data_IF_927920289522
#
_entry.id   IF_927920289522
#
_cell.length_a   1.000
_cell.length_b   1.000
_cell.length_c   1.000
_cell.angle_alpha   90.00
_cell.angle_beta   90.00
_cell.angle_gamma   90.00
#
_symmetry.space_group_name_H-M   'P 1'
#
loop_
_entity.id
_entity.type
_entity.pdbx_description
1 polymer ?
#
# COMPACT_ATOMS: atom_id res chain seq x y z
N UNK A 1 19.55 -0.47 29.67
CA UNK A 1 20.97 -0.82 28.57
C UNK A 1 21.35 0.07 27.60
N UNK A 2 22.03 0.89 27.02
CA UNK A 2 22.93 1.28 26.01
C UNK A 2 23.86 0.26 25.52
N UNK A 3 23.59 -0.47 24.48
CA UNK A 3 24.51 -1.54 24.04
C UNK A 3 24.66 -1.11 22.45
N UNK A 4 24.21 -0.18 22.04
CA UNK A 4 24.21 0.50 20.78
C UNK A 4 25.70 0.60 19.94
N UNK A 5 25.59 -0.04 18.77
CA UNK A 5 26.93 0.09 18.01
C UNK A 5 29.02 -0.27 18.69
N UNK A 6 28.36 -1.32 19.18
CA UNK A 6 29.31 -2.02 20.30
C UNK A 6 30.10 -3.30 19.69
N UNK A 7 29.67 -3.36 18.36
CA UNK A 7 30.05 -4.69 17.71
C UNK A 7 29.73 -5.99 18.41
N UNK A 8 28.72 -6.24 19.53
CA UNK A 8 28.54 -7.29 20.20
C UNK A 8 28.37 -8.63 19.13
N UNK A 9 28.53 -9.96 19.43
CA UNK A 9 28.58 -10.76 18.40
C UNK A 9 27.64 -11.92 19.21
N UNK A 10 27.70 -11.76 20.22
CA UNK A 10 26.85 -12.89 20.92
C UNK A 10 26.92 -12.52 22.39
N UNK A 11 25.91 -12.84 23.30
CA UNK A 11 25.68 -13.28 24.30
C UNK A 11 25.91 -14.67 25.15
N UNK A 12 26.77 -14.48 26.12
CA UNK A 12 26.90 -16.15 27.12
C UNK A 12 25.55 -16.41 27.33
N UNK A 13 25.54 -17.71 27.76
CA UNK A 13 24.47 -18.25 27.87
C UNK A 13 23.55 -17.66 29.52
N UNK A 14 22.47 -17.31 29.50
CA UNK A 14 22.20 -17.11 30.87
C UNK A 14 22.36 -15.22 31.46
N UNK A 15 23.56 -14.87 30.85
CA UNK A 15 23.78 -13.69 30.50
C UNK A 15 22.90 -12.25 30.62
N UNK A 16 21.53 -12.32 29.83
CA UNK A 16 20.45 -11.69 29.85
C UNK A 16 19.56 -11.71 31.16
N UNK A 17 19.89 -12.86 31.96
CA UNK A 17 19.49 -12.90 33.06
C UNK A 17 20.20 -12.54 34.07
N UNK A 18 20.97 -12.20 33.82
CA UNK A 18 22.10 -11.42 34.84
C UNK A 18 21.40 -9.81 35.39
N UNK A 19 20.63 -9.40 33.66
CA UNK A 19 20.36 -8.14 33.64
C UNK A 19 19.69 -7.58 34.86
N UNK A 20 20.00 -6.03 35.16
CA UNK A 20 19.05 -5.51 36.45
C UNK A 20 17.45 -5.54 36.14
N UNK A 21 16.69 -6.33 37.37
CA UNK A 21 15.40 -6.28 37.22
C UNK A 21 14.82 -5.03 36.61
N UNK A 22 15.31 -3.71 37.21
CA UNK A 22 14.95 -2.98 37.33
C UNK A 22 14.27 -1.82 36.15
N UNK A 23 15.33 -2.67 34.86
CA UNK A 23 15.63 -2.20 33.92
C UNK A 23 14.39 -2.01 32.69
N UNK A 24 14.08 -1.11 32.14
CA UNK A 24 12.52 -1.63 30.94
C UNK A 24 12.73 -0.68 29.81
N UNK A 25 14.47 -0.45 29.32
CA UNK A 25 14.50 -0.62 27.92
C UNK A 25 15.57 -1.31 27.69
N UNK A 26 16.12 -1.53 26.26
CA UNK A 26 16.90 -2.09 26.22
C UNK A 26 17.30 -1.72 24.81
N UNK A 27 18.51 -0.85 24.47
CA UNK A 27 19.19 -0.20 23.30
C UNK A 27 20.32 -1.45 22.60
N UNK A 28 19.79 -2.27 21.55
CA UNK A 28 21.07 -3.01 21.69
C UNK A 28 21.35 -3.06 19.59
N UNK A 29 20.61 -1.41 18.79
CA UNK A 29 21.30 -1.64 17.95
C UNK A 29 22.75 -1.68 17.15
N UNK A 30 22.35 -1.70 16.15
CA UNK A 30 23.86 -1.80 14.84
C UNK A 30 24.87 -2.67 15.99
N UNK A 31 24.59 -3.78 16.42
CA UNK A 31 25.29 -4.70 17.11
C UNK A 31 25.25 -5.85 15.39
N UNK A 32 26.14 -7.05 15.79
CA UNK A 32 26.55 -7.77 15.00
C UNK A 32 26.29 -9.56 15.68
N UNK A 33 25.06 -9.22 16.03
CA UNK A 33 24.95 -10.51 16.81
C UNK A 33 24.74 -11.80 16.18
N UNK A 34 25.02 -12.61 16.44
CA UNK A 34 25.04 -14.70 15.44
C UNK A 34 23.34 -14.36 16.10
N UNK A 35 22.82 -15.46 15.91
CA UNK A 35 21.54 -15.89 15.88
C UNK A 35 21.87 -16.77 17.41
N UNK A 36 21.19 -16.59 18.35
CA UNK A 36 20.95 -17.35 19.59
C UNK A 36 20.37 -17.31 20.62
N UNK A 37 20.07 -18.48 21.91
CA UNK A 37 19.27 -18.70 22.94
C UNK A 37 19.08 -17.03 24.03
N UNK A 38 20.04 -16.33 23.33
CA UNK A 38 20.06 -15.15 24.47
C UNK A 38 18.27 -14.09 23.99
N UNK A 39 17.92 -14.00 22.77
CA UNK A 39 16.67 -13.65 21.83
C UNK A 39 15.53 -14.07 22.77
N UNK A 40 15.50 -15.51 23.38
CA UNK A 40 14.54 -16.05 23.81
C UNK A 40 14.76 -15.56 25.63
N UNK A 41 16.01 -15.74 25.89
CA UNK A 41 16.10 -15.29 27.48
C UNK A 41 15.84 -13.68 28.20
N UNK A 42 15.60 -12.67 26.90
CA UNK A 42 14.68 -11.63 27.32
C UNK A 42 13.66 -11.48 27.99
N UNK A 43 12.59 -12.53 27.83
CA UNK A 43 11.30 -13.37 28.35
C UNK A 43 11.42 -12.64 29.88
N UNK A 44 12.55 -12.96 30.57
CA UNK A 44 12.79 -13.05 31.93
C UNK A 44 13.03 -11.62 32.03
N UNK A 45 13.13 -10.58 31.50
CA UNK A 45 13.09 -9.13 31.60
C UNK A 45 11.91 -8.64 31.74
N UNK A 46 11.92 -7.81 32.89
CA UNK A 46 10.34 -6.45 32.77
C UNK A 46 10.29 -5.62 31.74
N UNK A 47 10.83 -5.63 31.06
CA UNK A 47 11.27 -4.58 29.26
C UNK A 47 9.96 -4.33 28.70
N UNK A 48 9.37 -2.85 28.76
CA UNK A 48 8.92 -2.30 27.78
C UNK A 48 9.04 -1.87 26.81
N UNK A 49 10.56 -1.70 26.27
CA UNK A 49 11.18 -1.08 25.08
C UNK A 49 12.08 -2.11 25.21
N UNK A 50 12.54 -2.53 23.45
CA UNK A 50 13.61 -2.95 23.03
C UNK A 50 13.96 -2.35 21.45
N UNK A 51 15.22 -1.77 21.70
CA UNK A 51 15.77 -1.91 19.83
C UNK A 51 16.88 -2.67 19.47
N UNK A 52 16.57 -3.02 18.64
CA UNK A 52 17.16 -4.42 17.72
C UNK A 52 17.92 -3.92 16.73
N UNK A 53 17.48 -2.69 15.86
CA UNK A 53 17.34 -2.24 14.71
C UNK A 53 19.18 -2.60 14.12
N UNK A 54 19.42 -2.80 12.59
CA UNK A 54 20.68 -2.86 12.52
C UNK A 54 21.77 -4.35 12.81
N UNK A 55 21.01 -5.17 13.26
CA UNK A 55 21.49 -5.90 14.26
C UNK A 55 22.46 -7.24 12.80
N UNK A 56 22.18 -6.86 11.66
CA UNK A 56 22.92 -7.98 10.48
C UNK A 56 23.58 -6.83 9.74
N UNK A 57 23.78 -5.49 9.43
CA UNK A 57 23.84 -4.59 8.55
C UNK A 57 25.47 -4.51 7.85
N UNK A 58 26.30 -5.32 9.12
CA UNK A 58 27.96 -5.06 8.65
C UNK A 58 28.14 -6.30 7.55
N UNK A 59 27.03 -6.66 7.34
CA UNK A 59 27.35 -8.24 6.02
C UNK A 59 27.12 -7.90 4.83
N UNK A 60 26.88 -6.44 4.63
CA UNK A 60 26.72 -5.97 3.44
C UNK A 60 27.89 -6.05 2.18
N UNK A 61 29.20 -6.76 3.03
CA UNK A 61 30.34 -6.11 1.82
C UNK A 61 30.32 -7.59 0.99
N UNK A 62 30.33 -8.53 0.85
CA UNK A 62 30.54 -9.90 -0.13
C UNK A 62 29.67 -11.02 -0.60
N UNK A 63 28.30 -10.12 -0.48
CA UNK A 63 27.36 -11.21 -1.05
C UNK A 63 26.67 -10.21 -2.62
N UNK A 64 26.70 -10.23 -3.44
CA UNK A 64 25.64 -9.92 -4.70
C UNK A 64 24.56 -10.18 -4.46
N UNK A 65 23.84 -9.55 -4.04
CA UNK A 65 21.92 -9.09 -3.74
C UNK A 65 21.86 -8.82 -5.51
N UNK A 66 20.91 -9.39 -6.61
CA UNK A 66 20.10 -9.47 -7.29
C UNK A 66 19.25 -9.10 -6.84
N UNK A 67 18.60 -7.87 -6.85
CA UNK A 67 17.07 -6.87 -6.38
C UNK A 67 16.63 -7.77 -7.58
N UNK A 68 15.53 -8.17 -6.89
CA UNK A 68 14.21 -9.35 -7.88
C UNK A 68 13.58 -8.33 -8.69
N UNK A 69 13.87 -7.93 -9.77
CA UNK A 69 13.12 -6.92 -10.67
C UNK A 69 11.87 -7.54 -11.28
N UNK A 70 11.87 -9.22 -11.36
CA UNK A 70 10.22 -10.20 -11.09
C UNK A 70 10.24 -10.65 -10.95
N UNK A 71 9.18 -11.93 -11.17
CA UNK A 71 8.57 -13.10 -10.13
C UNK A 71 8.68 -14.24 -10.80
N UNK A 72 8.64 -14.29 -11.88
CA UNK A 72 9.12 -15.26 -13.00
C UNK A 72 10.49 -16.02 -12.46
N UNK A 73 11.57 -14.76 -12.72
CA UNK A 73 12.77 -14.83 -12.15
C UNK A 73 12.83 -15.59 -11.41
N UNK A 74 13.09 -16.79 -11.27
CA UNK A 74 13.68 -17.96 -9.93
C UNK A 74 14.84 -17.09 -9.59
N UNK A 75 14.38 -16.24 -8.14
CA UNK A 75 15.30 -15.04 -8.05
C UNK A 75 16.58 -15.89 -6.88
N UNK A 76 16.47 -17.37 -7.30
CA UNK A 76 16.96 -18.56 -6.18
C UNK A 76 17.81 -19.64 -7.13
N UNK A 77 17.91 -19.28 -8.51
CA UNK A 77 18.11 -20.00 -9.33
C UNK A 77 19.76 -20.43 -8.70
N UNK A 78 20.63 -19.96 -8.00
CA UNK A 78 21.83 -20.85 -7.40
C UNK A 78 21.56 -20.46 -5.78
N UNK A 79 20.65 -21.43 -5.34
CA UNK A 79 20.95 -21.64 -2.99
C UNK A 79 20.35 -20.18 -2.92
N UNK A 80 19.01 -19.60 -2.95
CA UNK A 80 18.78 -19.26 -1.87
C UNK A 80 18.96 -19.74 -0.13
N UNK A 81 19.83 -20.09 0.80
CA UNK A 81 19.39 -20.45 1.74
C UNK A 81 19.00 -18.94 2.47
N UNK A 82 17.91 -19.28 3.20
CA UNK A 82 17.85 -18.74 4.22
C UNK A 82 19.31 -18.53 5.19
N UNK A 83 19.54 -17.22 5.54
CA UNK A 83 20.37 -16.96 6.36
C UNK A 83 20.77 -17.96 7.88
N UNK A 84 19.13 -17.74 8.26
CA UNK A 84 18.87 -18.86 9.03
C UNK A 84 17.54 -19.15 8.48
N UNK A 85 16.92 -20.50 8.25
CA UNK A 85 15.96 -21.28 8.31
C UNK A 85 14.66 -20.54 9.21
N UNK A 86 13.41 -20.81 9.86
CA UNK A 86 12.96 -21.10 10.66
C UNK A 86 12.96 -22.29 11.20
N UNK A 87 13.46 -23.04 10.79
CA UNK A 87 13.82 -24.90 11.44
C UNK A 87 15.19 -24.46 11.90
N UNK A 88 15.93 -23.39 11.21
CA UNK A 88 17.31 -23.47 12.19
C UNK A 88 17.12 -22.28 13.24
N UNK A 89 16.30 -21.66 12.73
CA UNK A 89 15.53 -20.75 14.36
C UNK A 89 15.29 -21.65 15.52
N UNK A 90 14.46 -22.77 14.80
CA UNK A 90 14.10 -23.58 16.07
C UNK A 90 14.29 -24.87 15.95
N UNK A 91 15.60 -25.32 15.45
CA UNK A 91 16.50 -26.26 15.04
C UNK A 91 16.88 -27.12 16.33
N UNK A 92 16.93 -26.53 17.85
CA UNK A 92 16.99 -27.54 18.87
C UNK A 92 15.88 -27.27 19.98
N UNK A 93 14.39 -27.20 19.69
CA UNK A 93 13.38 -27.21 19.98
C UNK A 93 11.98 -26.95 18.96
N UNK A 94 11.42 -28.53 18.81
CA UNK A 94 10.15 -28.67 18.32
C UNK A 94 8.79 -27.83 19.39
N UNK A 95 9.27 -27.84 20.85
CA UNK A 95 7.92 -26.90 21.30
C UNK A 95 8.28 -25.44 21.37
N UNK A 96 8.54 -24.81 20.52
CA UNK A 96 8.72 -23.56 20.52
C UNK A 96 7.63 -22.63 19.03
N UNK A 97 6.38 -23.60 19.61
CA UNK A 97 5.60 -23.27 18.44
C UNK A 97 4.72 -21.88 19.19
N UNK A 98 5.35 -21.58 20.16
CA UNK A 98 5.20 -19.99 20.92
C UNK A 98 6.62 -19.36 21.06
N UNK A 99 6.55 -18.03 20.23
CA UNK A 99 7.54 -17.06 20.27
C UNK A 99 7.40 -16.93 21.83
N UNK A 100 8.46 -16.58 22.53
CA UNK A 100 8.38 -16.01 23.99
C UNK A 100 8.25 -14.54 24.04
N UNK A 101 7.85 -13.65 24.43
CA UNK A 101 7.89 -12.08 24.49
C UNK A 101 8.20 -11.70 26.23
N UNK A 102 8.57 -10.42 26.66
CA UNK A 102 8.61 -10.00 27.53
C UNK A 102 7.16 -9.41 28.17
N UNK A 103 6.91 -10.07 29.17
CA UNK A 103 5.20 -9.68 29.34
C UNK A 103 4.93 -8.09 29.64
N UNK A 104 5.75 -7.16 29.63
CA UNK A 104 5.67 -5.33 29.95
C UNK A 104 5.80 -5.37 28.48
N UNK A 105 6.44 -5.76 27.63
CA UNK A 105 7.25 -5.15 26.22
C UNK A 105 5.86 -4.63 25.56
N UNK A 106 6.11 -3.36 25.87
CA UNK A 106 5.14 -2.36 24.62
C UNK A 106 5.41 -1.83 23.16
N UNK A 107 7.01 -1.81 23.10
CA UNK A 107 7.48 -1.49 21.90
C UNK A 107 8.77 -2.21 21.40
N UNK A 108 8.58 -3.06 20.30
CA UNK A 108 9.45 -3.44 19.49
C UNK A 108 9.91 -3.36 18.07
N UNK A 109 11.38 -2.89 18.17
CA UNK A 109 12.23 -2.07 17.00
C UNK A 109 12.66 -3.37 16.53
N UNK A 110 12.23 -3.89 15.22
CA UNK A 110 13.53 -4.48 14.68
C UNK A 110 13.54 -4.68 13.35
N UNK A 111 14.31 -3.20 12.77
CA UNK A 111 14.00 -2.45 11.42
C UNK A 111 15.47 -2.96 10.94
N UNK A 112 15.34 -2.57 9.59
CA UNK A 112 17.03 -2.45 8.97
C UNK A 112 18.09 -4.14 8.96
N UNK A 113 17.51 -5.25 9.83
CA UNK A 113 18.01 -6.05 10.24
C UNK A 113 18.40 -7.06 8.92
N UNK A 114 18.30 -7.09 7.79
CA UNK A 114 18.12 -7.85 6.75
C UNK A 114 17.61 -9.23 7.04
N UNK A 115 16.98 -9.49 7.47
CA UNK A 115 15.95 -10.72 7.65
C UNK A 115 15.20 -10.95 6.47
N UNK A 116 16.12 -12.71 6.07
CA UNK A 116 15.37 -13.12 4.90
C UNK A 116 14.47 -14.13 5.11
N UNK A 117 13.60 -14.42 5.22
CA UNK A 117 12.56 -15.22 5.26
C UNK A 117 11.00 -14.85 5.08
N UNK A 118 10.66 -16.05 5.23
CA UNK A 118 8.61 -16.20 5.05
C UNK A 118 8.58 -16.19 6.89
N UNK A 119 7.40 -14.93 7.01
CA UNK A 119 6.63 -15.00 8.64
C UNK A 119 5.83 -16.01 8.58
N UNK A 120 6.07 -17.22 9.20
CA UNK A 120 5.42 -18.37 9.49
C UNK A 120 4.53 -18.14 10.43
N UNK A 121 3.65 -19.29 10.54
CA UNK A 121 2.97 -20.00 11.25
C UNK A 121 3.61 -19.36 13.11
N UNK A 122 3.25 -18.68 13.58
CA UNK A 122 3.99 -18.59 14.91
C UNK A 122 2.91 -18.00 15.80
N UNK A 123 2.48 -18.69 17.23
CA UNK A 123 1.82 -18.14 18.32
C UNK A 123 2.81 -17.59 19.07
N UNK A 124 2.44 -16.29 20.07
CA UNK A 124 2.99 -15.13 20.40
C UNK A 124 2.51 -15.56 22.07
N UNK A 125 3.54 -15.52 23.10
CA UNK A 125 2.67 -15.50 24.30
C UNK A 125 1.85 -14.67 24.94
N UNK A 126 1.68 -14.69 25.74
CA UNK A 126 0.32 -13.66 26.02
C UNK A 126 1.12 -12.03 26.34
N UNK A 127 0.88 -11.22 25.67
CA UNK A 127 1.65 -10.02 25.49
C UNK A 127 0.93 -8.62 25.30
N UNK A 128 1.28 -7.58 25.92
CA UNK A 128 0.93 -6.33 25.42
C UNK A 128 1.06 -5.25 24.50
N UNK A 129 1.76 -6.12 23.50
CA UNK A 129 2.48 -5.36 22.58
C UNK A 129 1.72 -4.41 21.42
N UNK A 130 2.18 -2.83 21.63
CA UNK A 130 1.38 -2.22 20.97
C UNK A 130 1.61 -1.63 19.50
N UNK A 131 3.25 -1.30 19.69
CA UNK A 131 4.02 -1.24 18.30
C UNK A 131 5.14 -2.37 18.07
N UNK A 132 4.92 -2.45 17.08
CA UNK A 132 5.94 -3.68 16.16
C UNK A 132 6.85 -2.36 14.63
N UNK A 133 7.74 -2.66 14.86
CA UNK A 133 8.18 -2.11 13.24
C UNK A 133 9.52 -3.48 12.88
N UNK A 134 8.85 -3.62 11.28
CA UNK A 134 9.64 -4.77 10.95
C UNK A 134 10.23 -4.55 9.88
N UNK A 135 10.37 -3.16 9.65
CA UNK A 135 10.59 -2.19 8.26
C UNK A 135 11.91 -2.42 8.03
N UNK A 136 12.23 -2.36 6.88
CA UNK A 136 13.67 -2.37 5.88
C UNK A 136 14.32 -3.97 6.18
N UNK A 137 13.49 -5.05 6.09
CA UNK A 137 13.99 -6.19 6.15
C UNK A 137 13.77 -7.13 4.74
N UNK A 138 13.63 -8.21 4.57
CA UNK A 138 13.47 -9.07 3.30
C UNK A 138 12.20 -10.39 3.77
N UNK A 139 11.89 -9.58 4.31
CA UNK A 139 10.05 -10.20 4.38
C UNK A 139 9.35 -10.74 3.17
N UNK A 140 9.59 -11.90 2.93
CA UNK A 140 9.33 -12.45 1.10
C UNK A 140 7.82 -12.46 1.04
N UNK A 141 7.22 -13.30 2.00
CA UNK A 141 6.24 -14.09 1.95
C UNK A 141 5.41 -13.99 3.75
N UNK A 142 4.35 -13.55 3.76
CA UNK A 142 3.53 -13.32 5.16
C UNK A 142 2.29 -14.91 5.19
N UNK A 143 2.72 -15.45 5.91
CA UNK A 143 2.05 -16.82 6.18
C UNK A 143 1.34 -16.94 6.69
N UNK A 144 1.53 -16.55 8.53
CA UNK A 144 0.53 -16.38 9.35
C UNK A 144 0.11 -17.63 9.96
N UNK A 145 -0.93 -17.33 10.80
CA UNK A 145 -1.98 -16.27 11.60
C UNK A 145 -0.65 -15.40 12.76
N UNK A 146 -0.65 -14.17 12.87
CA UNK A 146 0.00 -13.74 13.65
C UNK A 146 -1.42 -13.54 14.87
N UNK A 147 -0.95 -14.99 15.65
CA UNK A 147 -1.68 -15.45 16.95
C UNK A 147 -1.24 -14.37 18.15
N UNK A 148 -2.32 -13.60 18.70
CA UNK A 148 -2.00 -12.88 19.98
C UNK A 148 -1.50 -11.50 20.00
N UNK A 149 -2.01 -10.62 19.14
CA UNK A 149 -1.31 -9.07 18.57
C UNK A 149 -2.57 -8.55 18.86
N UNK A 150 -3.29 -8.66 19.65
CA UNK A 150 -5.09 -8.31 20.00
C UNK A 150 -4.55 -6.53 20.48
N UNK A 151 -3.31 -6.62 21.29
CA UNK A 151 -2.77 -5.14 22.10
C UNK A 151 -2.18 -4.20 20.75
N UNK A 152 -2.19 -4.69 19.19
CA UNK A 152 -0.86 -4.03 18.50
C UNK A 152 -2.02 -3.01 17.59
N UNK A 153 -1.51 -1.66 17.94
CA UNK A 153 -2.42 -0.05 17.46
C UNK A 153 -1.77 -0.13 16.00
N UNK A 154 0.20 -0.12 15.93
CA UNK A 154 0.63 0.26 15.07
C UNK A 154 1.68 -0.94 14.75
N UNK A 155 1.81 -1.56 13.14
CA UNK A 155 2.22 -2.44 12.73
C UNK A 155 3.19 -1.65 11.48
N UNK A 156 4.26 -1.86 10.92
CA UNK A 156 5.03 -1.42 9.88
C UNK A 156 5.80 -2.38 9.63
N UNK A 157 5.34 -3.05 8.33
CA UNK A 157 6.36 -4.19 7.14
C UNK A 157 6.31 -3.26 6.31
N UNK A 158 7.03 -2.38 6.09
CA UNK A 158 7.06 -1.14 4.92
C UNK A 158 8.68 -1.82 4.75
N UNK A 159 8.91 -1.69 3.37
CA UNK A 159 10.52 -1.94 2.86
C UNK A 159 11.20 -3.29 3.11
N UNK A 160 10.30 -4.16 2.76
CA UNK A 160 10.17 -5.04 2.66
C UNK A 160 10.32 -6.02 0.92
N UNK A 161 10.13 -7.44 1.02
CA UNK A 161 9.86 -7.77 -0.68
C UNK A 161 9.11 -8.44 -0.68
N UNK A 162 8.01 -8.43 0.12
CA UNK A 162 6.48 -9.29 0.48
C UNK A 162 5.54 -9.39 -1.35
N UNK A 163 5.74 -10.35 -1.86
CA UNK A 163 4.92 -10.62 -2.83
C UNK A 163 3.42 -11.67 -2.73
N UNK A 164 3.69 -11.88 -1.36
CA UNK A 164 2.28 -12.78 -1.27
C UNK A 164 2.19 -12.62 0.48
N UNK A 165 0.26 -12.78 0.10
CA UNK A 165 -0.14 -12.55 1.82
C UNK A 165 -0.93 -13.02 2.31
N UNK A 166 -0.75 -14.49 3.10
CA UNK A 166 -1.99 -15.22 3.33
C UNK A 166 -3.40 -14.51 3.78
N UNK A 167 -4.61 -15.04 3.44
CA UNK A 167 -5.70 -14.44 4.13
C UNK A 167 -5.59 -14.41 5.68
N UNK A 168 -5.36 -15.48 6.02
CA UNK A 168 -5.50 -15.61 7.40
C UNK A 168 -4.31 -14.52 8.66
N UNK A 169 -3.59 -13.70 7.65
CA UNK A 169 -2.14 -13.18 8.37
C UNK A 169 -2.87 -12.49 9.41
N UNK A 170 -3.13 -11.52 8.97
CA UNK A 170 -3.64 -10.40 9.99
C UNK A 170 -5.26 -11.00 10.85
N UNK A 171 -5.41 -12.15 11.01
CA UNK A 171 -6.69 -12.80 11.80
C UNK A 171 -6.94 -12.35 13.18
N UNK A 172 -5.61 -11.69 13.96
CA UNK A 172 -5.75 -11.96 15.35
C UNK A 172 -5.29 -10.36 15.51
N UNK A 173 -5.36 -9.57 14.56
CA UNK A 173 -5.02 -7.85 14.66
C UNK A 173 -5.80 -6.43 15.15
N UNK A 174 -7.14 -6.85 15.92
CA UNK A 174 -8.28 -6.14 15.75
C UNK A 174 -8.26 -4.70 16.08
N UNK A 175 -6.99 -4.35 16.91
CA UNK A 175 -6.71 -3.25 17.37
C UNK A 175 -5.59 -2.09 16.49
N UNK A 176 -5.11 -2.83 14.97
CA UNK A 176 -4.40 -2.24 14.56
C UNK A 176 -5.13 -0.32 14.15
N UNK A 177 -4.17 0.27 14.72
CA UNK A 177 -4.73 2.01 13.58
C UNK A 177 -3.72 2.55 12.57
N UNK A 178 -2.36 1.87 13.01
CA UNK A 178 -1.61 2.51 11.66
C UNK A 178 -1.06 1.15 11.30
N UNK A 179 -1.65 0.62 9.54
CA UNK A 179 -0.56 -0.42 9.30
C UNK A 179 0.47 0.08 8.10
N UNK A 180 1.64 0.18 8.15
CA UNK A 180 2.44 0.78 6.98
C UNK A 180 2.90 -0.67 6.48
N UNK A 181 2.76 -0.53 4.63
CA UNK A 181 3.19 -1.59 4.04
C UNK A 181 3.55 -1.28 2.57
N UNK A 182 4.11 0.32 2.73
CA UNK A 182 4.55 0.41 1.36
C UNK A 182 5.98 -0.12 1.00
N UNK A 183 6.42 0.72 -0.13
CA UNK A 183 8.01 0.04 -0.99
C UNK A 183 7.51 -1.91 -0.26
N UNK A 184 6.72 -2.74 -0.93
CA UNK A 184 6.38 -4.17 -1.13
C UNK A 184 6.00 -4.45 -2.32
N UNK A 185 5.83 -6.13 -2.76
CA UNK A 185 5.45 -6.27 -3.79
C UNK A 185 3.73 -6.62 -3.95
N UNK A 186 3.03 -6.31 -2.79
CA UNK A 186 1.51 -6.62 -3.23
C UNK A 186 0.96 -6.81 -3.73
N UNK A 187 1.02 -5.63 -5.15
CA UNK A 187 0.49 -6.24 -6.59
C UNK A 187 0.32 -6.83 -7.16
N UNK A 188 0.86 -8.40 -6.64
CA UNK A 188 1.18 -9.66 -6.98
C UNK A 188 -0.20 -10.07 -6.21
N UNK A 189 -0.57 -10.02 -4.83
CA UNK A 189 -1.56 -10.69 -4.29
C UNK A 189 -2.65 -10.04 -3.87
N UNK A 190 -2.71 -8.59 -4.40
CA UNK A 190 -4.03 -7.71 -3.38
C UNK A 190 -5.29 -7.63 -4.38
N UNK A 191 -4.70 -8.45 -5.89
CA UNK A 191 -5.95 -8.25 -7.00
C UNK A 191 -6.45 -9.49 -6.49
N UNK A 192 -6.31 -10.29 -6.03
CA UNK A 192 -6.65 -11.57 -6.21
C UNK A 192 -7.54 -11.97 -4.82
N UNK A 193 -7.26 -10.58 -3.46
CA UNK A 193 -8.24 -11.04 -2.50
C UNK A 193 -9.82 -10.32 -3.03
N UNK A 194 -10.42 -10.93 -3.56
CA UNK A 194 -11.85 -10.79 -4.57
C UNK A 194 -12.72 -9.93 -3.17
N UNK A 195 -12.48 -10.68 -2.50
CA UNK A 195 -13.55 -10.59 -1.14
C UNK A 195 -13.39 -9.83 0.02
N UNK A 196 -12.27 -9.35 -0.09
CA UNK A 196 -11.44 -8.26 0.91
C UNK A 196 -10.59 -9.10 2.34
N UNK A 197 -10.75 -10.16 2.27
CA UNK A 197 -10.36 -11.34 3.18
C UNK A 197 -8.91 -10.22 3.85
N UNK A 198 -7.83 -10.25 3.24
CA UNK A 198 -6.71 -9.70 4.29
C UNK A 198 -7.13 -8.62 5.06
N UNK A 199 -7.97 -7.90 4.67
CA UNK A 199 -8.25 -6.62 5.54
C UNK A 199 -9.54 -6.70 6.39
N UNK A 200 -10.26 -7.34 6.40
CA UNK A 200 -11.53 -7.36 7.13
C UNK A 200 -11.47 -7.87 8.93
N UNK A 201 -10.19 -8.06 9.29
CA UNK A 201 -10.08 -8.25 10.81
C UNK A 201 -9.34 -7.03 11.51
N UNK A 202 -9.21 -6.04 10.73
CA UNK A 202 -8.69 -4.59 11.44
C UNK A 202 -9.57 -3.28 10.72
N UNK A 203 -10.84 -4.10 12.03
CA UNK A 203 -12.03 -2.50 11.68
C UNK A 203 -11.49 -1.22 12.66
N UNK A 204 -10.08 -1.04 13.37
CA UNK A 204 -10.21 -0.24 14.30
C UNK A 204 -9.44 0.66 13.45
N UNK A 205 -9.04 0.25 12.06
CA UNK A 205 -7.97 1.17 11.20
C UNK A 205 -7.97 2.27 10.87
N UNK A 206 -7.09 3.30 11.00
CA UNK A 206 -7.22 4.98 10.68
C UNK A 206 -6.41 5.16 9.61
N UNK A 207 -5.46 4.44 9.39
CA UNK A 207 -4.22 4.97 8.23
C UNK A 207 -3.90 3.58 7.79
N UNK A 208 -3.64 3.43 6.85
CA UNK A 208 -3.03 2.36 5.45
C UNK A 208 -2.27 3.48 4.87
N UNK A 209 -1.06 2.75 4.75
CA UNK A 209 -0.12 2.75 3.60
C UNK A 209 0.06 2.13 2.61
N UNK A 210 -0.03 2.01 1.66
CA UNK A 210 0.49 0.74 0.45
C UNK A 210 1.00 1.62 -0.84
N UNK A 211 1.85 2.71 -0.38
CA UNK A 211 2.20 3.39 -1.50
C UNK A 211 3.85 2.07 -1.93
N UNK A 212 3.93 2.34 -3.35
CA UNK A 212 5.19 1.53 -3.83
C UNK A 212 5.12 0.13 -3.91
N UNK A 213 3.92 -0.63 -4.13
CA UNK A 213 3.71 -1.80 -4.13
C UNK A 213 2.85 -2.09 -5.40
N UNK A 214 3.34 -1.83 -6.57
CA UNK A 214 2.80 -1.86 -8.20
C UNK A 214 1.42 -2.95 -8.19
N UNK A 215 0.57 -1.68 -7.11
CA UNK A 215 -0.69 -2.53 -7.35
C UNK A 215 -1.29 -1.87 -8.83
N UNK A 216 -1.99 -2.64 -9.18
CA UNK A 216 -2.71 -2.86 -10.76
C UNK A 216 -4.43 -2.52 -10.14
N UNK A 217 -5.05 -3.15 -9.95
CA UNK A 217 -6.22 -2.60 -9.21
C UNK A 217 -6.26 -3.17 -6.99
N UNK A 218 -7.39 -2.71 -6.93
CA UNK A 218 -8.07 -2.89 -5.58
C UNK A 218 -9.67 -3.56 -5.75
N UNK A 219 -10.17 -4.64 -5.04
CA UNK A 219 -10.90 -5.52 -5.23
C UNK A 219 -12.36 -4.10 -4.57
N UNK A 220 -13.30 -4.53 -5.01
CA UNK A 220 -14.45 -3.75 -4.39
C UNK A 220 -14.52 -3.76 -2.79
N UNK A 221 -14.18 -5.18 -2.58
CA UNK A 221 -14.62 -5.78 -0.64
C UNK A 221 -13.37 -5.47 -0.43
N UNK A 222 -12.22 -5.08 -0.86
CA UNK A 222 -10.93 -4.79 0.04
C UNK A 222 -11.16 -3.57 1.26
N UNK A 223 -12.06 -2.56 1.01
CA UNK A 223 -11.65 -1.55 2.54
C UNK A 223 -13.26 -1.94 3.13
N UNK A 224 -14.49 -2.73 2.69
CA UNK A 224 -15.21 -3.52 3.30
C UNK A 224 -15.81 -2.94 4.97
N UNK A 225 -14.74 -3.49 5.60
CA UNK A 225 -14.71 -3.92 7.14
C UNK A 225 -14.08 -2.70 8.02
N UNK A 226 -13.58 -1.61 6.88
CA UNK A 226 -12.85 -0.39 7.41
C UNK A 226 -13.69 1.05 7.57
N UNK A 227 -14.61 1.00 8.08
CA UNK A 227 -15.55 2.02 8.22
C UNK A 227 -14.66 3.63 8.82
N UNK A 228 -13.43 3.35 9.81
CA UNK A 228 -12.56 3.92 10.84
C UNK A 228 -11.45 4.65 9.89
N UNK A 229 -11.71 4.31 8.44
CA UNK A 229 -10.34 4.97 7.78
C UNK A 229 -10.38 6.27 7.77
N UNK A 230 -9.30 6.95 8.22
CA UNK A 230 -9.03 8.53 7.61
C UNK A 230 -7.66 8.66 6.42
N UNK A 231 -6.99 7.88 6.60
CA UNK A 231 -5.48 8.79 5.44
C UNK A 231 -5.74 7.17 4.67
N UNK A 232 -5.48 7.11 3.67
CA UNK A 232 -5.02 5.87 2.70
C UNK A 232 -4.09 6.30 1.81
N UNK A 233 -3.33 6.05 1.66
CA UNK A 233 -2.13 6.43 1.03
C UNK A 233 -1.72 4.90 -0.56
N UNK A 234 -1.92 5.55 -1.42
CA UNK A 234 -1.91 4.64 -2.42
C UNK A 234 -0.71 4.98 -3.89
N UNK A 235 0.01 6.47 -3.13
CA UNK A 235 1.23 6.69 -4.19
C UNK A 235 2.11 5.55 -4.85
N UNK A 236 2.32 5.70 -6.03
CA UNK A 236 3.64 5.29 -6.48
C UNK A 236 2.70 3.68 -7.36
N UNK A 237 1.46 3.41 -7.49
CA UNK A 237 0.95 2.32 -7.44
C UNK A 237 0.98 2.19 -9.25
N UNK A 238 -0.25 0.64 -9.74
CA UNK A 238 -0.52 0.96 -10.86
C UNK A 238 -2.13 1.13 -11.37
N UNK A 239 -2.85 2.12 -10.20
CA UNK A 239 -4.08 1.79 -10.35
C UNK A 239 -4.58 2.81 -11.43
N UNK A 240 -5.28 1.97 -12.16
CA UNK A 240 -5.50 3.28 -13.19
C UNK A 240 -7.41 3.50 -13.11
N UNK A 241 -7.93 3.11 -12.38
CA UNK A 241 -9.52 3.44 -11.65
C UNK A 241 -9.50 3.05 -10.14
N UNK A 242 -10.60 3.66 -9.05
CA UNK A 242 -11.26 3.54 -8.19
C UNK A 242 -11.77 2.16 -8.17
N UNK A 243 -11.87 0.91 -7.67
CA UNK A 243 -12.99 0.01 -7.64
C UNK A 243 -13.12 -0.29 -6.31
N UNK A 244 -12.81 -0.24 -5.47
CA UNK A 244 -12.74 -0.42 -4.05
C UNK A 244 -13.88 0.62 -3.49
N UNK A 245 -14.41 0.25 -2.74
CA UNK A 245 -15.81 1.25 -1.70
C UNK A 245 -14.97 1.98 -1.00
N UNK A 246 -15.44 3.49 -0.72
CA UNK A 246 -14.70 4.33 0.12
C UNK A 246 -15.78 5.29 0.76
N UNK A 247 -17.69 4.46 0.35
CA UNK A 247 -18.62 5.64 0.56
C UNK A 247 -19.05 5.80 2.59
N UNK A 248 -18.95 4.01 2.84
CA UNK A 248 -18.85 4.20 4.60
C UNK A 248 -18.01 4.67 5.16
N UNK A 249 -16.71 5.31 4.75
CA UNK A 249 -15.80 6.09 5.42
C UNK A 249 -15.86 7.21 5.99
N UNK A 250 -16.46 7.39 7.00
CA UNK A 250 -17.12 8.44 7.14
C UNK A 250 -16.11 9.69 8.03
N UNK A 251 -15.09 9.17 8.23
CA UNK A 251 -14.01 9.91 8.77
C UNK A 251 -12.52 10.10 7.65
N UNK A 252 -12.81 9.77 6.61
CA UNK A 252 -11.49 9.68 5.65
C UNK A 252 -11.61 11.02 5.31
N UNK A 253 -9.94 11.64 5.38
CA UNK A 253 -9.87 12.85 5.06
C UNK A 253 -8.84 12.86 3.81
N UNK A 254 -7.89 12.03 3.88
CA UNK A 254 -7.12 11.53 2.55
C UNK A 254 -7.15 10.55 1.80
N UNK A 255 -7.24 10.95 0.68
CA UNK A 255 -6.71 9.94 -0.48
C UNK A 255 -5.58 10.24 -1.23
N UNK A 256 -4.82 9.39 -1.15
CA UNK A 256 -3.67 9.68 -2.41
C UNK A 256 -3.07 8.33 -3.34
N UNK A 257 -3.50 9.33 -4.51
CA UNK A 257 -3.49 8.22 -5.87
C UNK A 257 -2.67 9.07 -6.71
N UNK A 258 -1.51 9.70 -5.99
CA UNK A 258 -0.33 10.29 -6.60
C UNK A 258 0.56 9.49 -7.42
N UNK A 259 1.01 9.63 -8.87
CA UNK A 259 1.83 9.01 -9.74
C UNK A 259 1.74 7.33 -9.39
N UNK A 260 0.19 7.17 -10.31
CA UNK A 260 -0.39 5.98 -10.63
C UNK A 260 -0.90 5.94 -12.07
N UNK A 261 -1.25 5.37 -12.58
CA UNK A 261 -2.07 5.19 -14.32
C UNK A 261 -3.29 5.89 -14.20
N UNK A 262 -3.93 6.39 -13.97
CA UNK A 262 -5.49 7.38 -13.74
C UNK A 262 -5.47 7.81 -15.10
N UNK A 263 -6.46 7.65 -15.84
CA UNK A 263 -6.68 8.36 -16.59
C UNK A 263 -7.39 9.62 -16.73
N UNK A 264 -8.55 9.05 -15.94
CA UNK A 264 -10.04 10.02 -15.63
C UNK A 264 -10.76 9.51 -14.31
N UNK A 265 -11.21 9.85 -13.47
CA UNK A 265 -12.16 8.97 -12.91
C UNK A 265 -13.72 9.06 -13.02
N UNK A 266 -14.04 8.10 -13.44
CA UNK A 266 -15.12 7.72 -13.86
C UNK A 266 -16.76 8.18 -13.10
N UNK A 267 -17.60 7.41 -14.16
CA UNK A 267 -18.87 8.21 -13.05
C UNK A 267 -18.94 7.33 -11.13
N UNK A 268 -18.40 6.30 -11.46
CA UNK A 268 -18.58 5.59 -10.18
C UNK A 268 -17.68 6.23 -9.22
N UNK A 269 -16.13 6.34 -9.40
CA UNK A 269 -15.66 7.43 -8.51
C UNK A 269 -15.68 8.43 -8.14
N UNK A 270 -16.24 9.43 -9.10
CA UNK A 270 -16.53 10.31 -8.80
C UNK A 270 -17.61 10.50 -7.86
N UNK A 271 -18.74 9.97 -7.99
CA UNK A 271 -19.76 9.45 -7.08
C UNK A 271 -19.47 8.99 -5.48
N UNK A 272 -18.38 8.15 -5.48
CA UNK A 272 -18.33 7.60 -4.55
C UNK A 272 -17.18 8.97 -3.79
N UNK A 273 -16.65 9.58 -4.37
CA UNK A 273 -15.82 10.55 -3.63
C UNK A 273 -17.17 12.08 -3.25
N UNK A 274 -17.65 12.20 -3.99
CA UNK A 274 -18.60 13.26 -3.85
C UNK A 274 -19.79 12.86 -2.85
N UNK A 275 -19.84 11.31 -2.15
CA UNK A 275 -20.25 10.78 -0.86
C UNK A 275 -19.56 10.83 -0.21
N UNK A 276 -18.48 11.03 0.22
CA UNK A 276 -17.86 10.92 0.92
C UNK A 276 -17.32 12.58 1.38
N UNK A 277 -16.68 13.21 0.80
CA UNK A 277 -17.47 14.70 0.99
C UNK A 277 -18.15 15.20 1.57
N UNK A 278 -19.61 14.62 1.09
CA UNK A 278 -21.05 15.08 1.40
C UNK A 278 -20.57 15.37 3.29
N UNK A 279 -20.05 13.73 4.05
CA UNK A 279 -20.08 13.35 5.50
C UNK A 279 -18.97 14.56 5.75
N UNK A 280 -17.87 14.54 4.91
CA UNK A 280 -16.85 14.81 5.66
C UNK A 280 -16.17 16.05 4.72
N UNK A 281 -16.49 17.32 4.89
CA UNK A 281 -15.85 18.68 4.27
C UNK A 281 -14.56 18.84 3.95
N UNK A 282 -13.81 17.99 4.89
CA UNK A 282 -12.48 18.10 4.62
C UNK A 282 -11.52 17.30 4.21
N UNK A 283 -12.39 16.36 3.37
CA UNK A 283 -11.58 15.05 2.68
C UNK A 283 -11.42 16.23 1.37
N UNK A 284 -10.04 14.84 1.13
CA UNK A 284 -8.90 15.81 -0.13
C UNK A 284 -8.66 14.26 -0.49
N UNK A 285 -8.06 14.68 -1.58
CA UNK A 285 -7.46 13.43 -3.01
C UNK A 285 -6.21 14.19 -3.63
N UNK A 286 -5.32 13.44 -3.68
CA UNK A 286 -4.36 13.77 -4.51
C UNK A 286 -4.45 12.83 -5.85
N UNK A 287 -4.31 13.33 -7.09
CA UNK A 287 -4.13 12.34 -8.08
C UNK A 287 -2.87 12.96 -9.35
N UNK A 288 -1.82 13.72 -8.78
CA UNK A 288 -0.96 14.24 -9.81
C UNK A 288 0.18 13.37 -10.33
N UNK A 289 0.83 13.54 -10.82
CA UNK A 289 1.88 12.15 -11.29
C UNK A 289 0.99 11.09 -12.32
N UNK A 290 -0.36 11.85 -12.80
CA UNK A 290 -1.17 10.29 -13.13
C UNK A 290 -1.23 10.90 -14.50
N UNK A 291 -1.62 9.77 -15.70
CA UNK A 291 -1.12 10.20 -16.78
C UNK A 291 -3.08 10.54 -17.32
N UNK A 292 -3.17 11.79 -16.81
CA UNK A 292 -4.79 11.69 -16.83
C UNK A 292 -4.66 12.60 -18.59
N UNK A 293 -6.19 11.98 -19.04
CA UNK A 293 -6.86 12.58 -20.63
C UNK A 293 -7.58 13.53 -20.45
N UNK A 294 -7.29 14.45 -21.67
CA UNK A 294 -7.86 15.89 -21.61
C UNK A 294 -9.10 15.50 -23.34
N UNK A 295 -9.32 15.20 -23.67
CA UNK A 295 -10.32 14.47 -24.56
C UNK A 295 -11.98 14.33 -24.54
N UNK A 296 -12.59 14.47 -25.62
CA UNK A 296 -14.06 14.38 -25.57
C UNK A 296 -14.55 13.16 -24.72
N UNK A 297 -14.05 11.95 -24.49
CA UNK A 297 -14.16 10.84 -23.86
C UNK A 297 -14.37 11.31 -22.27
N UNK A 298 -13.23 12.14 -21.71
CA UNK A 298 -12.82 12.37 -20.80
C UNK A 298 -13.54 14.05 -20.18
N UNK A 299 -14.61 14.30 -20.51
CA UNK A 299 -14.90 15.90 -20.76
C UNK A 299 -15.56 16.09 -19.38
N UNK A 300 -16.52 14.69 -19.23
CA UNK A 300 -17.18 15.44 -17.58
C UNK A 300 -16.12 14.88 -16.31
N UNK A 301 -15.10 14.24 -16.67
CA UNK A 301 -14.41 14.78 -15.57
C UNK A 301 -13.67 15.79 -15.55
N UNK A 302 -12.99 16.33 -16.70
CA UNK A 302 -12.81 17.95 -16.28
C UNK A 302 -13.64 18.80 -15.73
N UNK A 303 -15.04 18.51 -16.29
CA UNK A 303 -16.21 19.28 -15.87
C UNK A 303 -16.14 18.91 -14.42
N UNK A 304 -16.29 17.89 -13.52
CA UNK A 304 -16.30 17.26 -12.32
C UNK A 304 -14.73 17.99 -12.01
N UNK A 305 -13.57 17.95 -12.01
CA UNK A 305 -12.46 18.90 -11.66
C UNK A 305 -13.10 20.45 -11.39
N UNK A 306 -13.56 20.78 -12.58
CA UNK A 306 -13.72 22.43 -12.65
C UNK A 306 -14.67 22.72 -11.38
N UNK A 307 -15.72 21.91 -10.90
CA UNK A 307 -16.93 22.01 -10.05
C UNK A 307 -16.98 21.78 -9.05
N UNK A 308 -16.34 20.79 -8.82
CA UNK A 308 -16.18 20.04 -7.53
C UNK A 308 -15.28 21.04 -6.08
N UNK A 309 -16.19 20.61 -5.21
CA UNK A 309 -15.58 21.31 -3.84
C UNK A 309 -14.72 20.66 -3.11
N UNK A 310 -14.31 19.33 -3.42
CA UNK A 310 -13.14 18.54 -2.92
C UNK A 310 -11.72 18.97 -2.95
N UNK A 311 -11.27 18.97 -1.81
CA UNK A 311 -9.61 19.92 -2.43
C UNK A 311 -8.88 18.20 -2.85
N UNK A 312 -8.38 18.83 -4.12
CA UNK A 312 -7.18 18.40 -5.09
C UNK A 312 -6.12 18.59 -4.64
N UNK A 313 -5.19 18.01 -4.24
CA UNK A 313 -3.81 18.56 -3.92
C UNK A 313 -2.99 18.45 -5.13
N UNK A 314 -1.87 19.32 -5.12
CA UNK A 314 -0.82 19.57 -6.07
C UNK A 314 -1.42 19.69 -7.73
N UNK A 315 -2.63 20.49 -7.12
CA UNK A 315 -3.63 20.77 -9.03
C UNK A 315 -2.82 21.59 -9.47
N UNK A 316 -1.71 22.67 -9.39
CA UNK A 316 -0.97 23.15 -9.96
C UNK A 316 -0.17 23.07 -10.62
N UNK A 317 0.24 21.58 -10.30
CA UNK A 317 1.10 20.63 -11.18
C UNK A 317 0.94 19.84 -11.76
N UNK A 318 -0.16 19.33 -12.01
CA UNK A 318 -1.33 18.23 -12.47
C UNK A 318 -1.24 18.65 -13.73
N UNK A 319 -1.05 17.84 -15.04
CA UNK A 319 -1.51 18.25 -16.69
C UNK A 319 -2.26 16.99 -16.97
N UNK A 320 -3.46 16.90 -18.31
CA UNK A 320 -3.35 16.11 -18.78
C UNK A 320 -2.84 15.99 -20.65
N UNK A 321 -3.29 14.72 -21.02
CA UNK A 321 -2.61 14.88 -22.30
C UNK A 321 -4.33 14.62 -23.18
N UNK A 322 -3.80 15.81 -23.67
CA UNK A 322 -4.89 16.10 -25.20
C UNK A 322 -4.56 15.21 -26.18
N UNK A 323 -5.46 14.50 -26.75
CA UNK A 323 -5.82 13.58 -28.02
C UNK A 323 -4.98 14.06 -29.35
N UNK A 324 -3.83 14.84 -29.07
CA UNK A 324 -2.65 15.59 -29.97
C UNK A 324 -1.44 15.21 -29.53
N UNK A 325 -1.70 15.06 -28.17
CA UNK A 325 -0.15 14.26 -27.43
C UNK A 325 0.05 15.77 -26.86
N UNK A 326 -0.50 16.64 -27.03
CA UNK A 326 -0.38 17.97 -25.87
C UNK A 326 -0.73 17.98 -24.70
N UNK A 327 0.34 18.81 -23.97
CA UNK A 327 -0.04 18.72 -22.50
C UNK A 327 -1.04 19.39 -21.95
N UNK A 328 -1.54 19.56 -21.53
CA UNK A 328 -2.47 20.47 -20.77
C UNK A 328 -2.81 20.98 -18.97
N UNK A 329 -2.28 22.22 -19.28
CA UNK A 329 -2.12 22.29 -17.37
C UNK A 329 -3.43 22.76 -16.90
N UNK A 330 -4.04 21.16 -15.56
CA UNK A 330 -5.46 21.50 -14.97
C UNK A 330 -5.03 22.47 -13.66
N UNK A 331 -4.25 23.16 -13.49
CA UNK A 331 -4.11 24.78 -12.51
C UNK A 331 -5.39 25.00 -12.61
N UNK A 332 -6.08 25.60 -13.49
CA UNK A 332 -7.83 26.04 -14.32
C UNK A 332 -8.55 25.42 -15.02
N UNK A 333 -9.25 24.06 -14.48
CA UNK A 333 -9.72 23.32 -15.33
C UNK A 333 -11.11 23.51 -16.14
N UNK A 334 -11.67 24.73 -15.48
CA UNK A 334 -12.61 25.62 -16.10
C UNK A 334 -12.37 25.99 -17.63
N UNK A 335 -10.91 26.21 -17.64
CA UNK A 335 -10.53 26.91 -19.27
C UNK A 335 -10.78 25.70 -20.38
N UNK A 336 -9.94 24.16 -19.48
CA UNK A 336 -9.61 23.31 -20.37
C UNK A 336 -11.25 22.81 -20.55
N UNK A 337 -12.00 22.75 -19.72
CA UNK A 337 -13.47 22.30 -20.30
C UNK A 337 -14.10 23.03 -21.33
N UNK A 338 -13.77 24.44 -21.14
CA UNK A 338 -14.82 25.33 -22.28
C UNK A 338 -14.03 25.16 -23.55
N UNK A 339 -12.62 25.02 -23.59
CA UNK A 339 -11.65 24.32 -24.69
C UNK A 339 -12.34 23.05 -25.51
N UNK A 340 -12.75 22.11 -24.63
CA UNK A 340 -13.06 20.51 -25.03
C UNK A 340 -14.24 20.78 -25.85
N UNK A 341 -15.08 21.84 -24.70
CA UNK A 341 -16.72 21.47 -24.76
C UNK A 341 -16.42 22.03 -26.45
N UNK A 342 -15.88 23.36 -26.89
CA UNK A 342 -15.94 23.65 -28.06
C UNK A 342 -15.55 22.79 -29.16
N UNK A 343 -14.32 21.96 -28.96
CA UNK A 343 -13.98 21.37 -30.05
C UNK A 343 -14.92 19.97 -30.03
N UNK A 344 -15.45 19.28 -29.37
CA UNK A 344 -16.49 18.20 -28.98
C UNK A 344 -17.65 18.60 -29.69
N UNK A 345 -17.93 19.33 -29.11
CA UNK A 345 -19.92 20.57 -30.34
C UNK A 345 -19.50 20.56 -31.72
N UNK A 346 -18.47 20.75 -31.78
CA UNK A 346 -18.11 20.86 -33.46
C UNK A 346 -18.02 19.62 -34.00
N UNK A 347 -17.58 18.33 -33.73
CA UNK A 347 -18.02 17.22 -33.97
C UNK A 347 -18.81 16.62 -34.47
N UNK A 348 -19.80 16.63 -33.61
CA UNK A 348 -21.63 16.27 -34.13
C UNK A 348 -22.33 17.17 -34.99
N UNK A 349 -22.30 18.98 -34.42
CA UNK A 349 -22.38 19.91 -35.56
C UNK A 349 -21.90 19.39 -37.08
N UNK A 350 -21.18 19.27 -37.77
CA UNK A 350 -20.34 18.09 -38.57
C UNK A 350 -20.74 17.31 -39.12
N UNK A 351 -21.08 16.38 -37.94
CA UNK A 351 -21.77 15.01 -38.47
C UNK A 351 -23.38 15.12 -39.13
N UNK A 352 -23.80 15.98 -38.18
CA UNK A 352 -25.03 16.79 -38.38
C UNK A 352 -25.18 17.78 -39.93
N UNK A 353 -24.52 18.10 -40.07
CA UNK A 353 -24.01 19.06 -41.17
C UNK A 353 -24.25 18.19 -42.40
N UNK A 354 -22.89 17.17 -42.60
CA UNK A 354 -22.86 15.98 -43.43
C UNK A 354 -23.81 15.06 -43.66
N UNK A 355 -24.46 14.76 -42.82
CA UNK A 355 -25.79 14.08 -43.35
C UNK A 355 -26.68 14.84 -43.86
N UNK A 356 -27.15 15.81 -43.36
CA UNK A 356 -28.13 17.01 -43.81
C UNK A 356 -27.85 16.65 -45.47
N UNK A 357 -26.40 17.64 -45.71
CA UNK A 357 -25.93 17.22 -46.96
C UNK A 357 -26.41 16.29 -47.46
N UNK A 358 -26.07 15.40 -47.20
CA UNK A 358 -26.17 13.91 -47.93
C UNK A 358 -27.31 13.41 -47.97
N UNK A 359 -28.10 13.71 -47.01
CA UNK A 359 -29.97 13.42 -47.50
C UNK A 359 -30.43 14.45 -48.58
N UNK A 360 -29.90 16.28 -48.54
CA UNK A 360 -30.57 16.38 -49.48
C UNK A 360 -30.11 16.27 -51.00
N UNK A 361 -28.59 15.79 -51.16
CA UNK A 361 -28.26 15.46 -52.53
C UNK A 361 -28.44 14.07 -52.65
N UNK A 362 -29.15 12.98 -52.20
CA UNK A 362 -29.61 12.10 -52.10
C UNK A 362 -31.18 12.53 -53.04
N UNK A 363 -32.17 13.11 -52.30
CA UNK A 363 -33.34 13.92 -52.71
C UNK A 363 -33.14 14.15 -54.01
N UNK A 364 -32.60 15.22 -54.36
CA UNK A 364 -32.09 15.88 -55.39
C UNK A 364 -31.81 15.03 -56.44
N UNK A 365 -31.19 14.05 -56.12
CA UNK A 365 -30.63 13.08 -57.39
C UNK A 365 -31.43 12.11 -57.67
N UNK A 366 -32.30 12.01 -56.94
CA UNK A 366 -34.00 11.17 -57.26
C UNK A 366 -34.84 11.73 -57.95
N UNK A 367 -34.97 13.03 -57.67
CA UNK A 367 -35.90 13.89 -58.11
C UNK A 367 -35.42 14.26 -59.55
N UNK A 368 -34.10 14.10 -59.91
CA UNK A 368 -33.60 14.59 -61.35
C UNK A 368 -34.13 13.05 -62.37
N UNK A 369 -34.33 12.09 -61.41
CA UNK A 369 -34.56 10.67 -62.67
C UNK A 369 -36.56 11.06 -62.55
N UNK A 370 -37.11 11.12 -62.18
CA UNK A 370 -38.48 11.43 -62.45
C UNK A 370 -39.23 12.43 -63.32
N UNK A 371 -38.01 13.11 -63.92
CA UNK A 371 -38.43 14.59 -64.85
C UNK A 371 -38.62 13.49 -66.34
N UNK A 372 -39.93 13.69 -66.61
CA UNK A 372 -40.19 13.28 -68.25
C UNK A 372 -39.10 13.63 -69.29
N UNK A 373 -38.53 13.05 -70.20
CA UNK A 373 -38.17 13.26 -71.90
C UNK A 373 -39.60 13.82 -72.54
#
# INVERSE_FOLDING_TARGET
MHGDSNRIQLFEDEAIQQLPFSMRKIFMSDNEFSYGQYLFELITLQIEFVNTSFLFSSRRNNEHEEICERPDESCCNQICQPIHTPDEIFRYNTSWRVLPIPRKLKKALYKECFLRYEIPKFLVAENIVEYIDLSYNIFYSWIGPLLTFDHVQYLDLSNNICSNVSKVFFKSVPNVITLLLQNNLLGFVLPDDTEGEIMQHMPALQTINLADNRIPSLSYAFFNSQANLKYIKLAGNMIDNITFQINHMKQLSNLDLSNNRISNLDEHARFQLEKVYKVNNKFSIDISGNPLKCSCDTINFIKWMSTTKIRIHNKNKTSCLASHGNSESLRKPNRVFEKLQKECSSYSSLIVGTVASLVVFLVYSNLGHMLPQ
#
